data_IF_228641764365
#
_entry.id   IF_228641764365
#
_cell.length_a   1.000
_cell.length_b   1.000
_cell.length_c   1.000
_cell.angle_alpha   90.00
_cell.angle_beta   90.00
_cell.angle_gamma   90.00
#
_symmetry.space_group_name_H-M   'P 1'
#
loop_
_entity.id
_entity.type
_entity.pdbx_description
1 polymer ?
#
# COMPACT_ATOMS: atom_id res chain seq x y z
N UNK A 1 9.94 -4.26 -22.12
CA UNK A 1 11.13 -3.34 -23.38
C UNK A 1 10.03 -2.33 -24.12
N UNK A 2 8.78 -1.50 -23.94
CA UNK A 2 8.15 -1.04 -25.20
C UNK A 2 8.14 1.14 -24.25
N UNK A 3 8.51 0.89 -23.19
CA UNK A 3 8.10 2.29 -22.29
C UNK A 3 9.29 2.91 -22.23
N UNK A 4 10.57 3.09 -23.09
CA UNK A 4 11.67 3.67 -23.00
C UNK A 4 11.95 4.62 -24.43
N UNK A 5 11.12 5.15 -25.06
CA UNK A 5 11.10 5.41 -25.91
C UNK A 5 10.28 6.99 -26.70
N UNK A 6 9.43 7.59 -25.43
CA UNK A 6 8.87 8.44 -25.59
C UNK A 6 8.45 10.14 -24.78
N UNK A 7 10.26 10.08 -25.17
CA UNK A 7 10.22 11.25 -24.36
C UNK A 7 12.21 11.75 -24.73
N UNK A 8 11.44 12.97 -25.73
CA UNK A 8 12.67 13.48 -26.89
C UNK A 8 11.66 14.33 -27.91
N UNK A 9 10.85 15.56 -27.32
CA UNK A 9 10.62 16.70 -28.05
C UNK A 9 11.11 17.63 -27.03
N UNK A 10 11.92 18.39 -26.86
CA UNK A 10 12.60 19.53 -26.01
C UNK A 10 12.08 20.67 -27.40
N UNK A 11 10.70 21.77 -26.67
CA UNK A 11 10.84 22.54 -27.23
C UNK A 11 11.23 23.69 -26.10
N UNK A 12 12.17 24.56 -26.94
CA UNK A 12 12.96 26.16 -25.84
C UNK A 12 11.60 27.17 -25.58
N UNK A 13 11.97 27.65 -24.14
CA UNK A 13 11.01 28.85 -24.30
C UNK A 13 11.54 29.68 -24.55
N UNK A 14 10.44 30.45 -25.94
CA UNK A 14 10.74 32.04 -26.34
C UNK A 14 10.35 32.82 -25.35
N UNK A 15 11.44 33.27 -25.29
CA UNK A 15 10.77 35.05 -23.94
C UNK A 15 10.22 35.80 -24.88
N UNK A 16 8.85 35.69 -25.12
CA UNK A 16 8.38 37.08 -25.40
C UNK A 16 7.96 38.07 -24.63
N UNK A 17 8.90 39.44 -24.81
CA UNK A 17 8.27 40.01 -23.80
C UNK A 17 6.69 40.24 -24.34
N UNK A 18 6.18 40.23 -22.97
CA UNK A 18 4.60 41.13 -23.16
C UNK A 18 4.64 42.37 -23.61
N UNK A 19 3.91 42.62 -24.59
CA UNK A 19 3.61 44.35 -24.82
C UNK A 19 2.20 44.01 -24.52
N UNK A 20 1.40 43.66 -23.83
CA UNK A 20 0.04 43.63 -23.02
C UNK A 20 0.10 44.70 -22.75
N UNK A 21 -1.09 45.67 -22.82
CA UNK A 21 -1.33 46.74 -22.62
C UNK A 21 -2.17 47.04 -21.30
N UNK A 22 -2.91 45.90 -21.01
CA UNK A 22 -3.27 45.70 -19.87
C UNK A 22 -2.43 45.24 -18.75
N UNK A 23 -1.10 44.71 -18.56
CA UNK A 23 -0.23 44.48 -17.80
C UNK A 23 0.38 46.10 -17.43
N UNK A 24 0.67 46.88 -18.46
CA UNK A 24 0.84 48.55 -18.42
C UNK A 24 0.20 49.27 -17.10
N UNK A 25 -1.43 49.01 -17.50
CA UNK A 25 -2.06 50.28 -16.53
C UNK A 25 -2.51 49.18 -15.24
N UNK A 26 -2.37 47.33 -14.89
CA UNK A 26 -2.42 46.75 -13.85
C UNK A 26 -0.88 47.54 -12.78
N UNK A 27 -0.03 47.35 -13.27
CA UNK A 27 1.55 47.37 -12.64
C UNK A 27 1.24 49.15 -12.14
N UNK A 28 0.70 50.09 -13.17
CA UNK A 28 0.22 51.46 -12.75
C UNK A 28 -0.65 52.02 -11.53
N UNK A 29 -2.12 51.09 -11.58
CA UNK A 29 -3.17 51.32 -10.30
C UNK A 29 -1.84 50.51 -9.21
N UNK A 30 -1.39 49.48 -9.41
CA UNK A 30 -0.77 49.30 -8.20
C UNK A 30 0.45 50.13 -7.68
N UNK A 31 1.50 50.33 -8.86
CA UNK A 31 3.18 51.54 -8.53
C UNK A 31 2.04 52.79 -7.56
N UNK A 32 0.64 53.45 -8.23
CA UNK A 32 0.41 54.49 -7.57
C UNK A 32 -0.31 54.28 -6.08
N UNK A 33 -0.97 53.53 -5.90
CA UNK A 33 -1.67 52.70 -4.90
C UNK A 33 -0.39 52.98 -3.59
N UNK A 34 -1.80 54.16 -2.99
CA UNK A 34 -1.33 54.54 -1.50
C UNK A 34 -0.14 54.24 -0.59
N UNK A 35 -0.05 52.56 -0.82
CA UNK A 35 0.11 52.03 0.03
C UNK A 35 2.28 51.48 -0.44
N UNK A 36 1.91 51.63 -1.85
CA UNK A 36 3.35 51.28 -2.57
C UNK A 36 4.30 52.38 -2.87
N UNK A 37 3.81 53.82 -2.46
CA UNK A 37 4.09 55.59 -3.04
C UNK A 37 5.28 55.35 -2.22
N UNK A 38 5.61 54.82 -1.07
CA UNK A 38 6.68 54.89 -0.32
C UNK A 38 8.42 54.45 -1.22
N UNK A 39 7.83 52.78 -1.25
CA UNK A 39 8.57 51.52 -1.52
C UNK A 39 8.69 51.91 -3.48
N UNK A 40 7.72 52.74 -3.77
CA UNK A 40 8.26 53.33 -5.52
C UNK A 40 9.52 54.05 -5.33
N UNK A 41 9.28 55.11 -4.37
CA UNK A 41 10.50 56.13 -4.28
C UNK A 41 11.87 55.54 -3.81
N UNK A 42 11.46 54.51 -3.03
CA UNK A 42 12.71 53.79 -2.41
C UNK A 42 13.05 52.96 -3.63
N UNK A 43 12.38 52.13 -4.44
CA UNK A 43 13.19 51.44 -5.23
C UNK A 43 13.83 52.49 -6.78
N UNK A 44 13.06 53.31 -6.74
CA UNK A 44 13.49 54.42 -7.86
C UNK A 44 14.91 55.39 -6.92
N UNK A 45 15.30 55.27 -6.12
CA UNK A 45 16.69 56.21 -5.42
C UNK A 45 17.13 54.80 -5.71
N UNK A 46 17.56 53.52 -5.82
CA UNK A 46 18.00 52.35 -5.35
C UNK A 46 18.45 52.25 -6.26
N UNK A 47 17.42 52.62 -7.27
CA UNK A 47 18.23 52.09 -9.08
C UNK A 47 18.81 53.15 -9.30
N UNK A 48 18.87 54.16 -9.02
CA UNK A 48 19.87 55.42 -9.16
C UNK A 48 19.26 56.63 -9.74
N UNK A 49 17.69 56.13 -9.95
CA UNK A 49 17.00 57.00 -11.41
C UNK A 49 16.70 58.39 -10.70
N UNK A 50 16.62 58.62 -9.35
CA UNK A 50 16.70 60.09 -8.12
C UNK A 50 17.31 59.93 -6.93
N UNK A 51 17.12 60.77 -6.45
CA UNK A 51 17.31 61.37 -5.17
C UNK A 51 16.18 61.60 -4.17
N UNK A 52 16.31 61.03 -3.17
CA UNK A 52 15.48 60.47 -2.16
C UNK A 52 14.75 61.93 -1.70
N UNK A 53 13.78 62.43 -1.69
CA UNK A 53 12.40 63.80 -1.53
C UNK A 53 12.39 64.34 0.09
N UNK A 54 11.94 65.52 0.23
CA UNK A 54 11.80 65.22 1.94
C UNK A 54 10.62 64.80 2.57
N UNK A 55 10.08 64.15 1.60
CA UNK A 55 8.82 63.26 2.25
C UNK A 55 9.24 61.38 1.65
N UNK A 56 8.59 60.18 2.34
CA UNK A 56 8.45 59.13 1.46
C UNK A 56 8.36 59.31 0.17
N UNK A 57 7.27 59.95 -0.28
CA UNK A 57 6.28 59.64 -1.55
C UNK A 57 7.43 60.70 -2.08
N UNK A 58 7.85 61.69 -2.12
CA UNK A 58 8.36 62.54 -3.08
C UNK A 58 10.16 62.20 -3.45
N UNK A 59 10.63 62.47 -4.91
CA UNK A 59 11.86 62.01 -5.09
C UNK A 59 12.53 63.61 -5.67
N UNK A 60 13.52 63.54 -6.09
CA UNK A 60 14.37 64.20 -6.39
C UNK A 60 14.93 64.75 -7.51
N UNK A 61 14.88 65.29 -8.51
CA UNK A 61 15.32 64.92 -9.75
C UNK A 61 16.53 66.37 -10.08
N UNK A 62 17.65 66.34 -10.04
CA UNK A 62 18.51 67.70 -10.68
C UNK A 62 18.23 68.54 -9.14
N UNK A 63 18.43 67.91 -8.36
CA UNK A 63 18.04 68.86 -7.11
C UNK A 63 16.32 69.71 -6.47
N UNK A 64 15.59 69.09 -7.75
CA UNK A 64 14.11 69.90 -7.37
C UNK A 64 13.17 68.52 -7.00
N UNK A 65 12.39 68.90 -5.57
CA UNK A 65 11.61 68.22 -5.21
C UNK A 65 10.57 68.09 -6.21
N UNK A 66 9.30 66.47 -6.24
CA UNK A 66 8.85 66.56 -7.53
C UNK A 66 8.09 65.14 -6.41
N UNK A 67 6.80 65.52 -6.80
CA UNK A 67 5.57 64.31 -6.64
C UNK A 67 6.10 63.26 -8.00
N UNK A 68 5.49 61.67 -7.44
CA UNK A 68 5.77 60.64 -8.02
C UNK A 68 4.78 60.49 -9.61
N UNK A 69 3.31 61.58 -9.38
CA UNK A 69 2.83 61.79 -10.59
C UNK A 69 3.87 62.61 -11.61
N UNK A 70 4.74 63.78 -10.81
CA UNK A 70 4.93 64.45 -11.94
C UNK A 70 6.31 64.18 -12.06
N UNK A 71 6.77 63.01 -11.78
CA UNK A 71 8.49 62.92 -12.40
C UNK A 71 7.46 61.66 -13.47
N UNK A 72 6.62 60.80 -13.03
CA UNK A 72 6.11 60.24 -14.18
C UNK A 72 5.49 61.11 -15.61
N UNK A 73 5.28 61.79 -15.17
CA UNK A 73 5.01 63.00 -16.64
C UNK A 73 6.46 63.22 -17.21
N UNK A 74 7.08 63.41 -16.57
CA UNK A 74 8.80 63.85 -16.85
C UNK A 74 9.60 63.02 -17.38
N UNK A 75 9.49 61.67 -17.15
CA UNK A 75 10.59 60.74 -16.98
C UNK A 75 9.87 59.06 -17.39
N UNK A 76 9.11 59.29 -18.09
CA UNK A 76 7.78 58.04 -17.83
C UNK A 76 8.41 56.66 -18.08
N UNK A 77 9.64 56.13 -18.50
CA UNK A 77 10.41 55.25 -19.11
C UNK A 77 11.34 55.00 -17.53
N UNK A 78 11.95 55.92 -16.37
CA UNK A 78 12.10 55.91 -15.57
C UNK A 78 11.18 55.31 -14.35
N UNK A 79 10.18 55.90 -14.13
CA UNK A 79 9.27 55.36 -13.81
C UNK A 79 8.81 54.01 -13.79
N UNK A 80 8.36 53.64 -15.33
CA UNK A 80 8.01 52.08 -15.35
C UNK A 80 8.98 51.33 -15.04
N UNK A 81 10.19 51.72 -15.01
CA UNK A 81 11.46 50.96 -14.96
C UNK A 81 11.56 50.67 -12.81
N UNK A 82 11.57 51.64 -12.86
CA UNK A 82 11.49 51.70 -10.83
C UNK A 82 9.70 50.74 -10.62
N UNK A 83 9.17 50.95 -11.16
CA UNK A 83 7.66 50.17 -10.82
C UNK A 83 7.68 49.17 -11.43
N UNK A 84 8.19 48.39 -12.27
CA UNK A 84 8.43 47.00 -12.42
C UNK A 84 9.77 46.50 -11.92
N UNK A 85 10.74 47.27 -11.27
CA UNK A 85 11.37 46.46 -10.10
C UNK A 85 10.52 46.58 -9.00
N UNK A 86 9.76 47.30 -8.51
CA UNK A 86 9.09 46.73 -7.15
C UNK A 86 7.77 45.93 -7.08
N UNK A 87 7.17 45.50 -8.55
CA UNK A 87 6.05 44.62 -8.91
C UNK A 87 7.19 43.42 -9.03
N UNK A 88 8.22 43.02 -9.45
CA UNK A 88 9.19 41.83 -9.36
C UNK A 88 9.22 41.65 -8.20
N UNK A 89 9.56 42.69 -7.18
CA UNK A 89 9.96 42.27 -5.47
C UNK A 89 8.16 41.93 -4.67
N UNK A 90 7.40 42.28 -5.10
CA UNK A 90 6.13 41.64 -4.82
C UNK A 90 5.71 40.22 -4.59
N UNK A 91 6.06 39.53 -3.83
CA UNK A 91 5.65 37.82 -3.88
C UNK A 91 4.18 37.70 -4.30
N UNK A 92 3.29 38.26 -4.12
CA UNK A 92 1.67 38.36 -4.47
C UNK A 92 1.49 38.61 -6.21
N UNK A 93 1.80 39.57 -6.59
CA UNK A 93 2.27 39.92 -8.20
C UNK A 93 3.46 38.90 -8.83
N UNK A 94 3.98 38.36 -8.43
CA UNK A 94 4.86 37.20 -8.85
C UNK A 94 3.71 36.26 -9.46
N UNK A 95 3.75 36.03 -10.76
CA UNK A 95 2.76 35.18 -11.55
C UNK A 95 3.14 33.87 -11.04
N UNK A 96 1.86 32.95 -10.13
CA UNK A 96 2.88 31.50 -10.05
C UNK A 96 3.31 30.78 -11.15
N UNK A 97 4.92 30.51 -11.03
CA UNK A 97 5.24 30.08 -11.89
C UNK A 97 5.12 28.86 -12.68
N UNK A 98 4.45 28.82 -13.59
CA UNK A 98 3.46 28.00 -14.49
C UNK A 98 4.50 26.73 -14.29
N UNK A 99 4.06 25.52 -13.57
CA UNK A 99 4.71 24.91 -13.20
C UNK A 99 5.06 23.80 -14.41
N UNK A 100 6.57 23.82 -14.98
CA UNK A 100 7.48 23.85 -16.26
C UNK A 100 6.56 22.42 -16.84
N UNK A 101 6.61 22.08 -18.48
CA UNK A 101 6.30 20.94 -18.75
C UNK A 101 5.94 19.83 -18.51
N UNK A 102 7.35 19.77 -17.44
CA UNK A 102 7.52 18.34 -16.89
C UNK A 102 6.93 18.34 -15.97
N UNK A 103 6.57 19.09 -14.73
CA UNK A 103 5.89 19.15 -13.60
C UNK A 103 4.50 18.89 -14.48
N UNK A 104 4.31 19.15 -14.70
CA UNK A 104 2.31 19.31 -15.54
C UNK A 104 2.35 17.59 -16.06
N UNK A 105 3.53 17.58 -16.50
CA UNK A 105 2.83 15.61 -17.28
C UNK A 105 3.38 15.02 -15.95
N UNK A 106 4.00 15.43 -14.95
CA UNK A 106 4.32 14.41 -13.53
C UNK A 106 3.03 14.57 -12.92
N UNK A 107 2.43 15.46 -12.22
CA UNK A 107 1.74 15.43 -11.72
C UNK A 107 0.07 14.66 -12.74
N UNK A 108 -0.27 14.30 -13.78
CA UNK A 108 -0.79 13.78 -14.22
C UNK A 108 -0.48 11.90 -14.37
N UNK A 109 0.87 12.05 -14.73
CA UNK A 109 1.79 10.60 -14.71
C UNK A 109 1.59 9.65 -13.28
N UNK A 110 1.76 10.53 -12.24
CA UNK A 110 2.25 10.05 -10.80
C UNK A 110 0.61 9.05 -10.60
N UNK A 111 -0.60 9.97 -10.57
CA UNK A 111 -1.64 9.13 -10.20
C UNK A 111 -2.47 7.77 -11.13
N UNK A 112 -1.98 7.94 -12.45
CA UNK A 112 -2.23 6.83 -13.31
C UNK A 112 -1.22 5.62 -13.07
N UNK A 113 -0.04 5.67 -12.48
CA UNK A 113 1.18 4.97 -11.98
C UNK A 113 0.25 3.97 -11.01
N UNK A 114 0.01 5.34 -9.91
CA UNK A 114 -0.09 4.61 -8.69
C UNK A 114 -1.93 3.89 -8.94
N UNK A 115 -2.99 4.23 -9.87
CA UNK A 115 -3.49 3.52 -10.02
C UNK A 115 -3.60 2.65 -10.84
N UNK A 116 -2.32 2.21 -11.58
CA UNK A 116 -1.60 1.13 -12.32
C UNK A 116 -1.35 0.49 -11.13
N UNK A 117 -0.46 0.51 -10.54
CA UNK A 117 0.11 -0.24 -9.20
C UNK A 117 -0.75 -0.96 -8.07
N UNK A 118 -2.26 0.23 -7.90
CA UNK A 118 -2.67 -0.72 -6.66
C UNK A 118 -3.42 -1.26 -7.48
N UNK A 119 -4.29 -0.97 -8.89
CA UNK A 119 -5.11 -2.27 -9.35
C UNK A 119 -4.74 -3.42 -9.22
N UNK A 120 -3.43 -3.26 -9.71
CA UNK A 120 -2.00 -4.81 -9.74
C UNK A 120 -2.27 -6.00 -8.92
N UNK A 121 -1.86 -4.76 -7.67
CA UNK A 121 -1.70 -5.37 -6.06
C UNK A 121 -3.02 -6.06 -5.50
N UNK A 122 -4.41 -5.35 -5.64
CA UNK A 122 -5.37 -5.78 -5.48
C UNK A 122 -6.06 -7.25 -6.47
N UNK A 123 -5.46 -7.32 -7.48
CA UNK A 123 -5.59 -8.19 -7.93
C UNK A 123 -5.18 -9.64 -7.65
N UNK A 124 -3.34 -9.54 -7.43
CA UNK A 124 -3.19 -10.48 -6.77
C UNK A 124 -3.18 -10.54 -5.64
N UNK A 125 -3.59 -10.10 -4.88
CA UNK A 125 -4.47 -9.71 -3.53
C UNK A 125 -5.38 -10.96 -3.61
N UNK A 126 -6.61 -10.44 -4.37
CA UNK A 126 -7.52 -11.00 -4.54
C UNK A 126 -7.65 -12.49 -5.49
N UNK A 127 -6.67 -12.80 -6.26
CA UNK A 127 -5.90 -14.27 -6.43
C UNK A 127 -5.40 -14.95 -5.29
N UNK A 128 -4.81 -14.66 -4.82
CA UNK A 128 -3.86 -15.19 -3.11
C UNK A 128 -4.93 -15.34 -2.12
N UNK A 129 -6.46 -14.71 -1.66
CA UNK A 129 -7.21 -14.72 -1.46
C UNK A 129 -8.11 -15.77 -1.45
N UNK A 130 -8.09 -15.81 -2.76
CA UNK A 130 -8.54 -16.96 -3.67
C UNK A 130 -8.52 -18.35 -3.43
N UNK A 131 -7.32 -18.39 -3.87
CA UNK A 131 -6.31 -19.80 -3.44
C UNK A 131 -6.36 -20.48 -1.85
N UNK A 132 -6.03 -19.28 -1.22
CA UNK A 132 -6.00 -19.47 0.42
C UNK A 132 -7.18 -19.68 0.78
N UNK A 133 -8.76 -19.48 0.30
CA UNK A 133 -9.78 -19.92 0.74
C UNK A 133 -9.96 -21.24 0.36
N UNK A 134 -9.87 -21.65 -1.27
CA UNK A 134 -10.11 -22.94 -1.76
C UNK A 134 -9.54 -23.71 -1.27
N UNK A 135 -7.78 -23.59 -0.72
CA UNK A 135 -7.25 -24.69 -0.16
C UNK A 135 -7.88 -25.06 1.45
N UNK A 136 -8.35 -24.07 1.81
CA UNK A 136 -8.76 -23.77 3.23
C UNK A 136 -9.96 -24.93 3.45
N UNK A 137 -11.23 -24.65 2.32
CA UNK A 137 -11.89 -25.61 1.94
C UNK A 137 -11.96 -27.04 1.72
N UNK A 138 -10.78 -27.19 0.99
CA UNK A 138 -10.77 -28.59 0.55
C UNK A 138 -9.55 -29.33 1.59
N UNK A 139 -9.20 -28.65 2.75
CA UNK A 139 -8.47 -28.88 3.73
C UNK A 139 -9.83 -29.61 5.09
N UNK A 140 -10.56 -28.88 4.68
CA UNK A 140 -11.63 -28.67 5.97
C UNK A 140 -12.50 -29.55 5.59
N UNK A 141 -12.82 -30.46 4.25
CA UNK A 141 -13.47 -31.42 3.69
C UNK A 141 -12.80 -32.33 3.75
N UNK A 142 -11.32 -32.89 3.87
CA UNK A 142 -10.60 -33.63 3.72
C UNK A 142 -10.94 -33.89 5.55
N UNK A 143 -10.65 -33.01 6.23
CA UNK A 143 -11.04 -33.61 7.50
C UNK A 143 -12.26 -33.82 8.06
N UNK A 144 -13.43 -33.17 7.58
CA UNK A 144 -14.71 -34.06 7.89
C UNK A 144 -14.65 -35.54 7.32
N UNK A 145 -14.39 -35.37 6.49
CA UNK A 145 -14.30 -37.10 5.63
C UNK A 145 -13.61 -38.37 6.10
N UNK A 146 -12.00 -37.68 6.83
CA UNK A 146 -11.16 -38.43 8.03
C UNK A 146 -12.34 -38.39 9.30
N UNK A 147 -12.59 -37.77 9.55
CA UNK A 147 -13.06 -37.83 11.08
C UNK A 147 -14.29 -38.84 10.85
N UNK A 148 -15.64 -38.96 10.01
CA UNK A 148 -16.24 -39.40 9.66
C UNK A 148 -15.80 -41.64 9.47
N UNK A 149 -15.03 -41.33 8.58
CA UNK A 149 -14.37 -42.87 8.22
C UNK A 149 -13.79 -42.95 9.37
N UNK A 150 -13.01 -42.07 10.54
CA UNK A 150 -12.39 -42.79 11.43
C UNK A 150 -13.12 -43.35 12.74
N UNK A 151 -14.82 -42.77 12.67
CA UNK A 151 -15.54 -42.77 13.01
C UNK A 151 -16.23 -44.36 13.28
N UNK A 152 -16.70 -44.37 11.69
CA UNK A 152 -17.35 -45.68 11.51
C UNK A 152 -16.15 -47.04 11.38
N UNK A 153 -14.99 -46.86 11.55
CA UNK A 153 -14.07 -47.59 11.56
C UNK A 153 -13.53 -47.92 13.01
N UNK A 154 -14.20 -47.17 13.93
CA UNK A 154 -14.33 -47.33 15.81
C UNK A 154 -15.27 -48.18 15.76
N UNK A 155 -16.35 -47.94 15.30
CA UNK A 155 -17.61 -48.90 15.56
C UNK A 155 -17.58 -50.34 14.65
N UNK A 156 -17.24 -50.17 13.31
CA UNK A 156 -16.57 -52.13 12.99
C UNK A 156 -15.90 -52.47 13.90
N UNK A 157 -14.53 -51.25 14.24
CA UNK A 157 -13.54 -52.67 15.11
C UNK A 157 -13.93 -52.85 16.42
N UNK A 158 -15.10 -52.10 17.16
CA UNK A 158 -15.55 -53.09 18.08
C UNK A 158 -16.28 -53.93 17.62
N UNK A 159 -17.16 -53.69 16.95
CA UNK A 159 -17.79 -55.27 16.27
C UNK A 159 -16.87 -56.36 15.54
N UNK A 160 -15.45 -56.08 15.45
CA UNK A 160 -14.69 -57.36 14.58
C UNK A 160 -14.91 -57.78 12.93
N UNK A 161 -15.63 -55.97 12.11
CA UNK A 161 -16.05 -56.17 11.26
C UNK A 161 -15.50 -54.68 10.57
N UNK A 162 -14.51 -54.16 10.96
CA UNK A 162 -13.55 -52.66 10.61
C UNK A 162 -13.21 -52.96 9.13
N UNK A 163 -13.56 -51.69 8.68
CA UNK A 163 -13.01 -51.61 6.91
C UNK A 163 -11.97 -50.28 7.59
N UNK A 164 -10.61 -51.00 7.25
CA UNK A 164 -9.46 -50.60 7.37
C UNK A 164 -9.46 -49.42 5.63
N UNK A 165 -9.16 -50.05 4.69
CA UNK A 165 -9.61 -49.27 3.73
C UNK A 165 -9.83 -47.85 3.36
N UNK A 166 -11.23 -47.76 3.91
CA UNK A 166 -11.70 -46.37 3.61
C UNK A 166 -11.18 -45.17 4.48
N UNK A 167 -10.65 -45.81 5.41
CA UNK A 167 -10.01 -45.41 6.93
C UNK A 167 -8.76 -44.46 5.91
N UNK A 168 -7.76 -45.49 5.35
CA UNK A 168 -6.57 -45.45 4.96
C UNK A 168 -6.46 -44.03 3.71
N UNK A 169 -7.53 -44.54 3.04
CA UNK A 169 -7.69 -43.41 2.04
C UNK A 169 -8.14 -42.16 2.33
N UNK A 170 -9.01 -42.04 3.01
CA UNK A 170 -9.48 -40.89 3.97
C UNK A 170 -8.10 -39.86 4.52
N UNK A 171 -7.02 -41.28 5.01
CA UNK A 171 -6.06 -40.64 5.88
C UNK A 171 -4.94 -40.37 4.54
N UNK A 172 -4.79 -40.53 3.72
CA UNK A 172 -3.97 -40.20 2.71
C UNK A 172 -4.49 -39.34 1.57
N UNK A 173 -5.75 -38.82 1.72
CA UNK A 173 -6.57 -37.70 1.14
C UNK A 173 -6.40 -36.45 2.31
N UNK A 174 -6.24 -36.83 3.57
CA UNK A 174 -5.96 -35.73 4.32
C UNK A 174 -4.74 -35.16 4.44
N UNK A 175 -3.76 -36.05 4.43
CA UNK A 175 -2.41 -35.51 4.32
C UNK A 175 -2.06 -35.14 2.84
N UNK A 176 -2.29 -35.50 1.87
CA UNK A 176 -2.06 -34.80 0.53
C UNK A 176 -2.99 -33.11 0.58
N UNK A 177 -3.73 -33.26 1.45
CA UNK A 177 -4.38 -31.70 1.65
C UNK A 177 -3.36 -30.71 1.87
N UNK A 178 -2.69 -31.27 3.61
CA UNK A 178 -2.21 -30.78 4.80
C UNK A 178 -0.56 -30.61 3.76
N UNK A 179 -0.44 -31.37 3.04
CA UNK A 179 1.22 -31.21 2.44
C UNK A 179 1.09 -30.08 1.53
N UNK A 180 -0.31 -29.46 0.80
CA UNK A 180 -0.60 -28.91 -0.18
C UNK A 180 -0.88 -26.77 0.48
N UNK A 181 -0.83 -27.57 1.81
CA UNK A 181 -0.94 -26.38 2.50
C UNK A 181 -0.03 -26.20 2.69
N UNK A 182 1.38 -26.90 3.14
CA UNK A 182 2.29 -26.88 3.41
C UNK A 182 3.37 -26.20 2.75
N UNK A 183 3.23 -26.65 1.47
CA UNK A 183 3.48 -25.83 0.21
C UNK A 183 3.25 -24.66 0.06
N UNK A 184 1.69 -24.39 -0.01
CA UNK A 184 1.53 -22.90 -0.10
C UNK A 184 1.86 -21.56 1.24
N UNK A 185 2.23 -22.03 2.31
CA UNK A 185 2.50 -21.34 3.12
C UNK A 185 4.07 -21.71 3.71
N UNK A 186 5.11 -22.20 3.46
CA UNK A 186 6.05 -22.94 3.80
C UNK A 186 6.61 -21.86 5.01
N UNK A 187 6.48 -20.73 5.57
CA UNK A 187 6.70 -20.45 6.72
C UNK A 187 6.07 -21.30 7.97
N UNK A 188 5.19 -22.23 8.06
CA UNK A 188 4.27 -22.56 9.16
C UNK A 188 4.43 -23.55 9.27
N UNK A 189 5.18 -23.79 10.63
CA UNK A 189 5.36 -25.28 11.36
C UNK A 189 4.53 -25.98 11.49
N UNK A 190 3.10 -25.65 11.31
CA UNK A 190 1.84 -26.31 11.53
C UNK A 190 1.29 -27.60 11.13
N UNK A 191 1.55 -27.15 9.30
CA UNK A 191 1.56 -28.75 8.64
C UNK A 191 1.99 -29.91 9.02
N UNK A 192 3.16 -29.72 9.52
CA UNK A 192 4.56 -30.59 9.29
C UNK A 192 4.28 -30.92 11.01
N UNK A 193 3.48 -30.55 12.23
CA UNK A 193 3.04 -31.45 13.08
C UNK A 193 1.99 -31.93 13.20
N UNK A 194 0.62 -31.49 12.23
CA UNK A 194 -0.62 -32.14 11.65
C UNK A 194 -0.42 -33.50 11.07
N UNK A 195 0.65 -33.45 10.34
CA UNK A 195 1.25 -34.97 9.40
C UNK A 195 1.86 -35.56 10.62
N UNK A 196 2.73 -35.35 11.30
CA UNK A 196 3.49 -36.07 12.60
C UNK A 196 2.23 -36.60 13.33
N UNK A 197 1.22 -35.47 14.29
CA UNK A 197 0.11 -36.24 14.43
C UNK A 197 -0.87 -37.24 13.82
N UNK A 198 -1.28 -37.10 12.46
CA UNK A 198 -2.04 -37.86 11.71
C UNK A 198 -1.09 -39.18 11.25
N UNK A 199 -0.39 -39.62 11.21
CA UNK A 199 0.89 -40.62 11.44
C UNK A 199 0.87 -41.45 12.36
N UNK A 200 0.86 -40.68 14.07
CA UNK A 200 0.58 -41.30 15.57
C UNK A 200 -0.86 -41.78 15.57
N UNK A 201 -2.19 -41.31 15.19
CA UNK A 201 -3.28 -41.58 15.05
C UNK A 201 -3.67 -42.98 14.39
N UNK A 202 -2.92 -43.19 13.61
CA UNK A 202 -2.76 -44.64 12.30
C UNK A 202 -1.67 -45.73 12.47
N UNK A 203 -0.85 -45.21 13.39
CA UNK A 203 0.34 -46.04 13.65
C UNK A 203 -0.27 -47.80 14.18
N UNK A 204 -0.59 -47.90 14.73
CA UNK A 204 -1.60 -49.15 14.72
C UNK A 204 -1.93 -49.51 13.30
N UNK A 205 -0.94 -50.94 13.19
CA UNK A 205 -1.63 -52.00 12.01
C UNK A 205 -2.88 -52.41 12.30
N UNK A 206 -3.81 -53.09 11.10
CA UNK A 206 -5.20 -53.93 11.53
C UNK A 206 -4.74 -54.91 12.57
N UNK A 207 -3.57 -55.48 12.36
CA UNK A 207 -2.42 -56.78 13.09
C UNK A 207 -3.15 -56.82 14.39
N UNK A 208 -2.40 -55.30 14.81
CA UNK A 208 -2.63 -54.56 16.04
C UNK A 208 -3.57 -54.07 17.03
N UNK A 209 -4.73 -53.53 15.97
CA UNK A 209 -6.23 -53.73 16.49
C UNK A 209 -7.06 -55.04 16.81
N UNK A 210 -6.23 -56.25 16.30
CA UNK A 210 -6.82 -57.56 16.23
C UNK A 210 -6.48 -58.11 17.56
N UNK A 211 -5.20 -57.99 18.16
CA UNK A 211 -4.64 -58.47 19.58
C UNK A 211 -5.55 -57.77 20.92
N UNK A 212 -5.75 -56.52 20.73
CA UNK A 212 -7.22 -56.24 21.49
C UNK A 212 -7.75 -56.82 21.99
N UNK A 213 -7.72 -57.55 23.45
CA UNK A 213 -9.09 -57.87 24.41
C UNK A 213 -10.26 -57.07 23.76
N UNK A 214 -11.05 -58.14 24.06
CA UNK A 214 -12.38 -57.16 24.08
C UNK A 214 -12.93 -56.20 24.31
N UNK A 215 -12.76 -56.39 26.16
CA UNK A 215 -12.98 -55.63 26.92
C UNK A 215 -12.07 -54.37 27.16
N UNK A 216 -11.20 -54.24 26.69
CA UNK A 216 -10.57 -52.93 26.29
C UNK A 216 -10.45 -51.97 25.13
N UNK A 217 -11.46 -52.90 24.21
CA UNK A 217 -11.84 -52.11 22.67
C UNK A 217 -12.66 -50.79 23.13
N UNK A 218 -13.63 -50.74 24.09
CA UNK A 218 -14.26 -49.78 24.31
C UNK A 218 -13.56 -48.29 24.82
N UNK A 219 -12.90 -48.72 25.63
CA UNK A 219 -11.65 -47.41 26.39
C UNK A 219 -10.69 -47.00 25.16
N UNK A 220 -9.91 -48.11 24.78
CA UNK A 220 -9.31 -47.16 23.92
C UNK A 220 -10.18 -46.68 22.52
N UNK A 221 -11.42 -47.26 21.94
CA UNK A 221 -11.97 -46.57 20.85
C UNK A 221 -12.60 -44.91 21.32
N UNK A 222 -12.72 -44.86 23.15
CA UNK A 222 -13.05 -43.77 23.53
C UNK A 222 -12.34 -42.57 23.47
N UNK A 223 -10.87 -43.12 24.22
CA UNK A 223 -9.51 -42.15 23.91
C UNK A 223 -9.47 -41.62 22.28
N UNK A 224 -9.00 -43.07 21.41
CA UNK A 224 -8.95 -42.29 19.74
C UNK A 224 -9.72 -41.32 19.36
N UNK A 225 -11.02 -41.62 19.62
CA UNK A 225 -12.08 -40.84 19.11
C UNK A 225 -12.24 -39.45 19.98
N UNK A 226 -11.23 -38.96 21.23
CA UNK A 226 -11.32 -37.79 21.37
C UNK A 226 -9.89 -37.04 20.86
N UNK A 227 -8.65 -38.05 20.66
CA UNK A 227 -7.63 -37.58 20.04
C UNK A 227 -7.87 -37.52 18.56
N UNK A 228 -8.75 -38.18 17.60
CA UNK A 228 -9.25 -37.31 16.21
C UNK A 228 -10.30 -36.12 16.48
N UNK A 229 -10.72 -36.31 17.07
CA UNK A 229 -11.66 -34.55 17.46
C UNK A 229 -10.55 -33.63 17.87
N UNK A 230 -10.23 -33.79 18.30
CA UNK A 230 -8.64 -32.91 18.90
C UNK A 230 -7.78 -32.46 17.55
N UNK A 231 -7.53 -33.42 16.74
CA UNK A 231 -6.73 -33.51 15.53
C UNK A 231 -7.36 -32.61 14.34
N UNK A 232 -8.79 -32.70 14.85
CA UNK A 232 -9.75 -32.68 13.35
C UNK A 232 -10.35 -30.90 13.89
N UNK A 233 -10.21 -30.64 14.80
CA UNK A 233 -10.62 -29.05 15.68
C UNK A 233 -9.26 -28.08 15.29
N UNK A 234 -7.72 -29.18 15.07
CA UNK A 234 -6.73 -28.70 15.43
C UNK A 234 -7.05 -28.32 13.48
N UNK A 235 -7.05 -29.05 12.65
CA UNK A 235 -6.82 -29.14 11.15
C UNK A 235 -8.05 -28.06 10.62
N UNK A 236 -8.98 -27.54 11.32
CA UNK A 236 -10.44 -27.09 11.07
C UNK A 236 -9.85 -25.73 11.50
N UNK A 237 -9.18 -24.88 12.62
CA UNK A 237 -8.39 -24.33 12.81
C UNK A 237 -7.18 -22.86 12.14
N UNK A 238 -6.56 -24.53 11.06
CA UNK A 238 -5.38 -24.09 10.32
C UNK A 238 -6.26 -23.86 8.97
N UNK A 239 -7.11 -24.75 8.46
CA UNK A 239 -8.10 -24.37 7.64
C UNK A 239 -9.08 -22.87 7.59
N UNK A 240 -9.63 -22.37 8.75
CA UNK A 240 -10.05 -21.06 9.21
C UNK A 240 -8.89 -19.80 8.77
N UNK A 241 -7.68 -20.26 9.21
CA UNK A 241 -6.19 -19.41 8.74
C UNK A 241 -6.44 -18.81 7.10
N UNK A 242 -5.87 -20.48 6.50
CA UNK A 242 -6.14 -19.99 5.64
C UNK A 242 -7.14 -19.02 4.28
N UNK A 243 -8.18 -19.53 4.74
CA UNK A 243 -9.02 -18.10 4.69
C UNK A 243 -8.48 -16.63 4.53
N UNK A 244 -7.80 -16.58 5.49
CA UNK A 244 -7.59 -15.46 6.23
C UNK A 244 -6.21 -15.38 6.26
N UNK A 245 -5.69 -14.93 4.80
CA UNK A 245 -4.22 -14.42 4.14
C UNK A 245 -3.63 -13.27 4.98
N UNK A 246 -4.19 -12.45 5.63
CA UNK A 246 -3.89 -11.13 5.93
C UNK A 246 -3.42 -11.00 7.61
N UNK A 247 -4.34 -12.00 7.89
CA UNK A 247 -3.72 -12.06 9.89
C UNK A 247 -2.45 -12.23 9.71
N UNK A 248 -1.80 -11.71 10.68
CA UNK A 248 -0.47 -12.02 11.11
C UNK A 248 -0.37 -13.73 12.15
N UNK A 249 -0.26 -14.78 11.16
CA UNK A 249 -0.38 -15.92 11.98
C UNK A 249 1.01 -16.18 12.52
N UNK A 250 1.28 -15.57 13.96
CA UNK A 250 2.74 -15.61 14.60
C UNK A 250 2.59 -17.40 15.30
N UNK A 251 1.09 -17.35 15.68
CA UNK A 251 1.14 -18.50 16.18
C UNK A 251 1.29 -20.00 15.64
N UNK A 252 1.26 -19.55 14.39
CA UNK A 252 1.17 -20.79 13.32
C UNK A 252 3.32 -21.08 12.80
N UNK A 253 4.00 -20.19 13.15
CA UNK A 253 5.28 -19.85 12.64
C UNK A 253 5.89 -20.51 13.87
N UNK A 254 5.78 -19.99 15.14
CA UNK A 254 6.77 -20.37 16.35
C UNK A 254 6.94 -21.88 16.47
N UNK A 255 8.50 -22.00 16.55
CA UNK A 255 8.99 -23.38 16.46
C UNK A 255 8.20 -24.51 17.27
N UNK A 256 8.09 -26.24 17.17
CA UNK A 256 7.35 -26.53 18.77
C UNK A 256 8.75 -26.41 19.64
N UNK A 257 8.02 -26.19 21.14
CA UNK A 257 8.70 -25.76 21.96
C UNK A 257 9.19 -27.20 22.43
N UNK A 258 10.53 -27.63 22.22
CA UNK A 258 10.69 -28.95 22.50
C UNK A 258 10.38 -29.63 23.97
N UNK A 259 9.22 -30.13 24.58
CA UNK A 259 9.53 -30.26 25.74
C UNK A 259 7.71 -30.27 26.23
N UNK A 260 6.71 -29.46 25.05
CA UNK A 260 5.39 -29.69 25.61
C UNK A 260 4.59 -30.73 24.70
N UNK A 261 4.56 -32.20 24.65
CA UNK A 261 4.52 -33.10 24.23
C UNK A 261 3.94 -34.34 25.54
N UNK A 262 3.03 -33.80 26.15
CA UNK A 262 2.66 -35.41 27.40
C UNK A 262 0.96 -35.39 27.37
#
# INVERSE_FOLDING_TARGET
MVLMLLILVLAAPAHAGSDDPDEADRLLVYCLAARQRADLAAAATTLGLVSPGSAPEEVRLAGRPLTLERWRTLRPGDFDRACRALAAADPDLREPESPGPLAAMLSVLIPVIAGALLTLATTEWRAAAGAGAQTGNELFDAATVFAAAHAVFLVGWRRGDADVAALESARETLAAKIGNAALARPSWTEPARLLAMLGGLTARSENDWRKVPMELRAEIARREAASAAAFTARTAAMAVRLRRPWLRHSAMRRPATPGAAS
#
